data_IF_179774606007
#
_entry.id   IF_179774606007
#
_cell.length_a   1.000
_cell.length_b   1.000
_cell.length_c   1.000
_cell.angle_alpha   90.00
_cell.angle_beta   90.00
_cell.angle_gamma   90.00
#
_symmetry.space_group_name_H-M   'P 1'
#
loop_
_entity.id
_entity.type
_entity.pdbx_description
1 polymer ?
#
# COMPACT_ATOMS: atom_id res chain seq x y z
N UNK A 1 18.34 30.85 -6.32
CA UNK A 1 18.16 29.29 -7.84
C UNK A 1 16.81 29.69 -7.21
N UNK A 2 15.74 29.41 -8.51
CA UNK A 2 14.12 29.91 -8.26
C UNK A 2 14.06 28.24 -7.87
N UNK A 3 12.80 27.92 -7.05
CA UNK A 3 12.40 26.49 -6.61
C UNK A 3 11.54 26.57 -7.70
N UNK A 4 11.89 24.77 -8.81
CA UNK A 4 10.78 24.81 -9.48
C UNK A 4 9.51 24.40 -8.54
N UNK A 5 8.41 24.56 -8.70
CA UNK A 5 7.36 23.35 -7.87
C UNK A 5 6.87 22.05 -8.52
N UNK A 6 6.52 21.32 -7.69
CA UNK A 6 6.53 19.69 -8.18
C UNK A 6 4.55 19.71 -7.45
N UNK A 7 3.92 19.08 -8.34
CA UNK A 7 2.32 18.59 -7.96
C UNK A 7 1.76 17.60 -8.13
N UNK A 8 1.82 16.64 -7.02
CA UNK A 8 1.51 15.62 -6.87
C UNK A 8 -0.09 15.46 -6.93
N UNK A 9 -0.71 15.10 -7.79
CA UNK A 9 -2.23 15.20 -8.29
C UNK A 9 -2.71 13.34 -7.65
N UNK A 10 -3.67 13.15 -6.94
CA UNK A 10 -4.17 12.36 -6.57
C UNK A 10 -5.37 11.74 -6.87
N UNK A 11 -5.64 11.20 -7.95
CA UNK A 11 -6.91 10.54 -8.96
C UNK A 11 -7.81 9.63 -7.82
N UNK A 12 -7.60 9.40 -6.42
CA UNK A 12 -8.43 9.04 -5.41
C UNK A 12 -9.51 7.74 -6.27
N UNK A 13 -9.42 6.57 -5.98
CA UNK A 13 -10.70 5.62 -6.67
C UNK A 13 -10.40 5.60 -8.29
N UNK A 14 -9.54 6.10 -9.11
CA UNK A 14 -9.26 6.21 -10.40
C UNK A 14 -8.54 4.74 -10.53
N UNK A 15 -9.09 3.60 -11.02
CA UNK A 15 -7.94 2.49 -11.35
C UNK A 15 -8.01 1.82 -12.87
N UNK A 16 -7.42 0.94 -12.97
CA UNK A 16 -7.25 0.99 -14.14
C UNK A 16 -7.70 -0.71 -14.85
N UNK A 17 -8.77 -0.48 -15.44
CA UNK A 17 -9.31 -2.39 -15.71
C UNK A 17 -9.44 -2.42 -17.32
N UNK A 18 -9.12 -3.27 -17.91
CA UNK A 18 -9.46 -3.91 -19.30
C UNK A 18 -10.59 -3.54 -19.87
N UNK A 19 -11.25 -4.30 -19.00
CA UNK A 19 -13.20 -4.56 -18.74
C UNK A 19 -13.64 -3.33 -19.30
N UNK A 20 -14.44 -3.13 -20.36
CA UNK A 20 -15.61 -1.89 -20.52
C UNK A 20 -16.40 -1.81 -19.67
N UNK A 21 -17.29 -3.17 -19.33
CA UNK A 21 -18.56 -3.37 -18.51
C UNK A 21 -18.48 -2.38 -17.61
N UNK A 22 -19.52 -1.55 -17.34
CA UNK A 22 -19.74 -0.85 -15.80
C UNK A 22 -18.43 -0.12 -15.36
N UNK A 23 -17.56 0.27 -16.39
CA UNK A 23 -16.32 0.83 -16.39
C UNK A 23 -16.30 2.22 -16.75
N UNK A 24 -16.61 3.11 -16.31
CA UNK A 24 -16.75 4.53 -16.21
C UNK A 24 -15.25 5.07 -16.36
N UNK A 25 -14.22 4.61 -16.14
CA UNK A 25 -13.17 5.50 -16.97
C UNK A 25 -12.86 4.57 -17.93
N UNK A 26 -13.05 3.79 -18.85
CA UNK A 26 -12.79 3.20 -19.76
C UNK A 26 -14.02 3.56 -20.63
N UNK A 27 -15.15 3.95 -20.14
CA UNK A 27 -15.91 4.27 -21.41
C UNK A 27 -15.79 6.06 -21.52
N UNK A 28 -15.40 6.71 -20.18
CA UNK A 28 -15.38 8.36 -19.93
C UNK A 28 -14.39 8.39 -21.40
N UNK A 29 -14.92 9.60 -22.01
CA UNK A 29 -13.70 10.78 -22.99
C UNK A 29 -13.15 11.21 -21.96
N UNK A 30 -11.22 10.87 -21.93
CA UNK A 30 -10.50 11.30 -20.96
C UNK A 30 -9.11 11.48 -22.24
N UNK A 31 -8.88 12.40 -23.33
CA UNK A 31 -8.40 12.98 -24.39
C UNK A 31 -6.89 13.43 -23.50
N UNK A 32 -6.71 14.11 -22.24
CA UNK A 32 -5.71 14.63 -21.55
C UNK A 32 -5.25 13.32 -21.02
N UNK A 33 -5.79 12.32 -19.96
CA UNK A 33 -5.36 11.37 -19.23
C UNK A 33 -4.77 9.94 -20.19
N UNK A 34 -5.42 10.35 -21.42
CA UNK A 34 -4.85 9.17 -22.68
C UNK A 34 -4.01 9.65 -23.32
N UNK A 35 -3.76 10.90 -23.55
CA UNK A 35 -2.45 11.12 -24.00
C UNK A 35 -1.36 11.67 -23.08
N UNK A 36 -1.50 11.72 -21.53
CA UNK A 36 -0.27 11.22 -20.27
C UNK A 36 0.03 10.11 -20.63
N UNK A 37 -0.89 9.07 -20.34
CA UNK A 37 -0.25 7.56 -20.54
C UNK A 37 0.27 7.46 -21.62
N UNK A 38 0.14 7.90 -22.65
CA UNK A 38 0.85 7.35 -24.26
C UNK A 38 2.07 8.17 -24.38
N UNK A 39 2.13 8.76 -23.73
CA UNK A 39 3.38 9.98 -24.10
C UNK A 39 4.63 10.13 -22.79
N UNK A 40 3.80 9.94 -21.68
CA UNK A 40 4.81 10.60 -20.69
C UNK A 40 5.10 8.94 -19.81
N UNK A 41 6.28 8.69 -18.92
CA UNK A 41 6.42 7.67 -18.19
C UNK A 41 5.21 6.92 -17.30
N UNK A 42 5.33 5.93 -17.53
CA UNK A 42 3.79 5.36 -16.81
C UNK A 42 4.16 3.63 -16.33
N UNK A 43 3.75 3.65 -14.91
CA UNK A 43 3.72 2.58 -14.40
C UNK A 43 2.59 2.08 -13.47
N UNK A 44 2.08 1.01 -13.59
CA UNK A 44 1.07 0.62 -12.89
C UNK A 44 1.61 0.09 -11.54
N UNK A 45 1.29 0.36 -10.80
CA UNK A 45 0.97 0.06 -9.28
C UNK A 45 -0.13 -0.36 -8.26
N UNK A 46 0.64 -1.62 -7.68
CA UNK A 46 0.00 -2.26 -6.56
C UNK A 46 -1.08 -1.43 -5.67
N UNK A 47 -2.20 -1.93 -5.75
CA UNK A 47 -3.26 -0.72 -4.47
C UNK A 47 -3.74 -1.66 -3.20
N UNK A 48 -3.79 -3.00 -3.35
CA UNK A 48 -4.35 -4.25 -2.44
C UNK A 48 -3.38 -5.11 -1.81
N UNK A 49 -3.38 -5.27 -1.05
CA UNK A 49 -2.83 -6.37 -0.01
C UNK A 49 -1.77 -6.22 0.05
N UNK A 50 -0.82 -7.06 0.25
CA UNK A 50 0.92 -6.75 1.00
C UNK A 50 1.48 -5.62 0.16
N UNK A 51 1.31 -5.46 -0.81
CA UNK A 51 2.09 -4.20 -1.76
C UNK A 51 1.52 -2.71 -0.77
N UNK A 52 0.31 -2.67 -0.12
CA UNK A 52 0.11 -1.50 0.63
C UNK A 52 0.00 -1.48 2.07
N UNK A 53 0.34 -2.81 2.17
CA UNK A 53 0.79 -3.06 4.12
C UNK A 53 -0.73 -4.07 4.71
N UNK A 54 -1.29 -4.28 3.77
CA UNK A 54 -2.72 -5.56 4.06
C UNK A 54 -2.57 -6.44 4.16
N UNK A 55 -2.87 -7.25 4.70
CA UNK A 55 -3.10 -9.19 4.50
C UNK A 55 -3.28 -9.05 3.08
N UNK A 56 -2.77 -10.39 2.35
CA UNK A 56 -3.07 -10.68 1.10
C UNK A 56 -4.43 -11.16 0.66
N UNK A 57 -5.39 -10.73 -0.39
CA UNK A 57 -6.44 -10.90 -0.96
C UNK A 57 -6.96 -9.90 -0.30
N UNK A 58 -7.15 -8.67 0.56
CA UNK A 58 -7.65 -7.34 0.71
C UNK A 58 -7.48 -6.50 -0.47
N UNK A 59 -8.92 -5.62 -0.30
CA UNK A 59 -8.45 -4.88 -1.47
C UNK A 59 -8.50 -3.52 -0.38
N UNK A 60 -7.41 -2.39 -1.44
CA UNK A 60 -6.98 -1.61 -0.79
C UNK A 60 -8.12 -0.56 -0.17
N UNK A 61 -7.55 0.78 0.64
CA UNK A 61 -8.26 2.09 1.07
C UNK A 61 -7.61 3.30 0.43
N UNK A 62 -8.08 4.19 0.77
CA UNK A 62 -7.91 5.29 0.65
C UNK A 62 -6.90 5.57 2.07
N UNK A 63 -7.33 5.71 3.20
CA UNK A 63 -5.87 5.39 3.84
C UNK A 63 -4.93 5.16 4.06
N UNK A 64 -4.84 3.47 3.89
CA UNK A 64 -3.06 2.99 3.56
C UNK A 64 -2.70 3.82 2.35
N UNK A 65 -3.49 3.52 1.29
CA UNK A 65 -2.54 3.76 -0.11
C UNK A 65 -2.09 5.79 0.32
N UNK A 66 -2.92 6.31 0.75
CA UNK A 66 -2.04 7.71 1.19
C UNK A 66 -1.12 7.75 2.08
N UNK A 67 -1.12 7.12 2.74
CA UNK A 67 0.14 6.72 3.98
C UNK A 67 1.26 5.70 3.45
N UNK A 68 1.34 5.24 2.77
CA UNK A 68 2.51 4.55 1.55
C UNK A 68 2.74 5.49 0.80
N UNK A 69 2.28 6.45 0.41
CA UNK A 69 2.60 7.69 -1.12
C UNK A 69 3.27 8.51 0.40
N UNK A 70 2.84 8.94 1.15
CA UNK A 70 3.22 9.90 2.37
C UNK A 70 4.70 9.39 3.04
N UNK A 71 4.96 8.26 3.47
CA UNK A 71 5.96 7.76 4.07
C UNK A 71 7.23 7.60 2.76
N UNK A 72 6.86 7.20 1.48
CA UNK A 72 7.50 6.50 0.81
C UNK A 72 8.00 5.26 0.87
N UNK A 73 7.51 4.81 1.32
CA UNK A 73 7.64 3.11 1.51
C UNK A 73 6.08 1.93 2.09
N UNK A 74 6.65 0.87 2.25
CA UNK A 74 5.13 0.00 2.94
C UNK A 74 5.08 0.23 4.37
N UNK A 75 4.09 1.01 4.72
CA UNK A 75 3.85 0.90 5.98
C UNK A 75 2.65 -0.42 6.32
N UNK A 76 3.28 -1.50 7.18
CA UNK A 76 2.48 -2.65 7.43
C UNK A 76 1.23 -2.28 8.55
N UNK A 77 0.27 -2.21 8.42
CA UNK A 77 -0.72 -2.61 8.97
C UNK A 77 -0.35 -3.39 10.58
N UNK A 78 -0.87 -2.97 11.64
CA UNK A 78 -0.37 -4.00 12.76
C UNK A 78 -0.18 -5.30 12.69
N UNK A 79 -1.76 -5.96 12.50
CA UNK A 79 -1.94 -7.17 12.30
C UNK A 79 -1.18 -7.53 11.12
N UNK A 80 -0.80 -7.13 9.89
CA UNK A 80 0.08 -7.94 8.54
C UNK A 80 1.61 -7.85 9.37
N UNK A 81 1.64 -6.60 9.87
CA UNK A 81 3.19 -6.50 10.20
C UNK A 81 3.23 -7.72 11.07
N UNK A 82 2.72 -8.10 12.19
CA UNK A 82 2.60 -9.02 12.73
C UNK A 82 2.62 -10.45 12.72
N UNK A 83 2.13 -11.14 11.15
CA UNK A 83 1.57 -11.74 10.50
C UNK A 83 2.89 -12.17 9.83
N UNK A 84 3.13 -11.12 9.08
CA UNK A 84 4.92 -11.17 7.98
C UNK A 84 5.83 -11.65 9.41
N UNK A 85 6.08 -10.45 10.34
CA UNK A 85 7.05 -11.23 11.61
C UNK A 85 7.18 -12.93 11.79
N UNK A 86 5.72 -13.39 11.95
CA UNK A 86 5.59 -14.87 12.23
C UNK A 86 6.10 -15.68 10.67
N UNK A 87 5.72 -14.75 10.05
CA UNK A 87 6.19 -15.98 8.53
C UNK A 87 7.50 -15.92 8.36
N UNK A 88 8.36 -14.82 8.57
CA UNK A 88 9.62 -14.74 8.37
C UNK A 88 10.30 -15.37 9.40
N UNK A 89 9.47 -15.69 10.68
CA UNK A 89 10.35 -15.91 12.09
C UNK A 89 10.90 -15.27 12.91
N UNK A 90 11.17 -13.73 12.54
CA UNK A 90 11.62 -12.74 13.57
C UNK A 90 10.52 -12.16 14.78
N UNK A 91 9.18 -13.05 15.07
CA UNK A 91 8.34 -12.66 15.57
C UNK A 91 8.56 -13.97 16.82
N UNK A 92 9.64 -14.82 16.24
CA UNK A 92 9.92 -16.00 18.04
C UNK A 92 11.67 -15.15 18.51
N UNK A 93 11.92 -14.65 17.81
CA UNK A 93 13.07 -13.76 18.11
C UNK A 93 13.01 -12.26 18.76
N UNK A 94 11.72 -12.11 19.43
CA UNK A 94 11.23 -10.53 19.73
C UNK A 94 11.91 -10.48 21.20
N UNK A 95 12.52 -9.79 21.51
CA UNK A 95 13.22 -9.73 22.94
C UNK A 95 11.67 -9.37 24.18
N UNK A 96 10.85 -8.87 23.92
CA UNK A 96 9.83 -8.26 24.67
C UNK A 96 8.71 -9.22 24.88
N UNK A 97 8.55 -10.39 24.24
CA UNK A 97 7.58 -11.40 24.09
C UNK A 97 9.03 -12.69 24.74
N UNK A 98 9.68 -12.55 24.74
CA UNK A 98 10.89 -13.82 25.36
C UNK A 98 10.86 -13.41 26.76
N UNK A 99 10.96 -11.68 26.93
CA UNK A 99 10.84 -11.33 28.32
C UNK A 99 9.35 -12.09 29.39
N UNK A 100 8.57 -11.60 28.42
CA UNK A 100 7.42 -12.08 28.79
C UNK A 100 6.87 -13.49 29.61
N UNK A 101 7.53 -14.27 28.57
CA UNK A 101 7.45 -15.94 28.57
C UNK A 101 8.85 -16.21 29.80
N UNK A 102 9.46 -15.28 30.45
CA UNK A 102 10.54 -15.67 31.28
C UNK A 102 9.88 -15.09 32.70
N UNK A 103 9.33 -13.98 32.22
CA UNK A 103 8.87 -13.63 33.56
C UNK A 103 7.35 -14.70 34.38
N UNK A 104 6.46 -15.11 32.99
CA UNK A 104 5.64 -15.52 33.33
C UNK A 104 5.83 -17.58 34.16
N UNK A 105 7.13 -17.85 33.94
CA UNK A 105 7.94 -19.04 34.23
C UNK A 105 8.45 -18.68 35.82
N UNK A 106 8.96 -17.33 36.13
CA UNK A 106 9.84 -16.93 37.23
C UNK A 106 8.72 -16.71 38.32
N UNK A 107 6.97 -16.16 37.79
CA UNK A 107 5.97 -16.29 39.02
C UNK A 107 5.36 -17.08 39.29
N UNK A 108 5.64 -18.58 38.78
CA UNK A 108 5.44 -19.76 39.13
C UNK A 108 6.41 -20.32 39.96
#
# INVERSE_FOLDING_TARGET
>A
MSKKPVVLMILDGYGLNEKTEANAVAQGKTPVMDKLMEECPFVRGNASGMAVGLPDGQMGNSEVGHLNMGAGRIVYQELTRITKEIQDGTFFENPARSEEHTSELQSR
#
